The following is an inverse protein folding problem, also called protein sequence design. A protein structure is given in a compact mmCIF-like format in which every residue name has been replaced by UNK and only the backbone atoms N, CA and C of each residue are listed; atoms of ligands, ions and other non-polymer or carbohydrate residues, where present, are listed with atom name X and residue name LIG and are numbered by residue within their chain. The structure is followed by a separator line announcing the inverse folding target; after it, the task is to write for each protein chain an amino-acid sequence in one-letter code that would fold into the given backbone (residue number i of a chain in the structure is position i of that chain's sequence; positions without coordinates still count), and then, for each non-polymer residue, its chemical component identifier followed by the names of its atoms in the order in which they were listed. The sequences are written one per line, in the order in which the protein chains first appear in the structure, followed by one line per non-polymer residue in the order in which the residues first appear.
data_IF_586154835587
#
_entry.id   IF_586154835587
#
_cell.length_a   1.000
_cell.length_b   1.000
_cell.length_c   1.000
_cell.angle_alpha   90.00
_cell.angle_beta   90.00
_cell.angle_gamma   90.00
#
_symmetry.space_group_name_H-M   'P 1'
#
loop_
_entity.id
_entity.type
_entity.pdbx_description
1 polymer ?
#
# COMPACT_ATOMS: atom_id res chain seq x y z
N UNK A 1 -9.73 8.64 -16.75
CA UNK A 1 -8.39 9.96 -16.53
C UNK A 1 -7.06 9.92 -16.49
N UNK A 2 -6.20 10.06 -17.25
CA UNK A 2 -5.10 9.56 -16.70
C UNK A 2 -4.31 9.60 -15.42
N UNK A 3 -3.55 9.33 -14.68
CA UNK A 3 -2.86 9.26 -13.47
C UNK A 3 -1.97 10.09 -13.81
N UNK A 4 -1.58 11.32 -13.16
CA UNK A 4 -0.60 12.17 -13.48
C UNK A 4 0.41 11.60 -13.02
N UNK A 5 1.65 11.83 -12.86
CA UNK A 5 2.84 11.35 -12.71
C UNK A 5 2.95 12.46 -11.53
N UNK A 6 3.44 11.43 -10.59
CA UNK A 6 3.63 12.23 -8.95
C UNK A 6 4.86 13.54 -9.28
N UNK A 7 4.45 14.32 -8.45
CA UNK A 7 5.83 15.20 -8.58
C UNK A 7 6.65 14.97 -7.45
N UNK A 8 7.66 14.39 -7.49
CA UNK A 8 8.54 14.09 -6.71
C UNK A 8 9.19 14.99 -5.85
N UNK A 9 9.17 15.86 -6.30
CA UNK A 9 9.28 17.69 -5.39
C UNK A 9 8.02 18.12 -4.10
N UNK A 10 7.11 17.70 -4.72
CA UNK A 10 5.78 17.67 -4.15
C UNK A 10 5.92 16.68 -2.99
N UNK A 11 5.96 15.80 -3.18
CA UNK A 11 6.08 14.43 -2.17
C UNK A 11 6.90 15.08 -0.91
N UNK A 12 8.42 15.25 -2.00
CA UNK A 12 9.31 15.55 -0.51
C UNK A 12 9.66 16.77 0.17
N UNK A 13 8.15 18.04 -0.54
CA UNK A 13 7.94 18.98 0.11
C UNK A 13 6.92 18.67 1.32
N UNK A 14 5.88 17.97 0.86
CA UNK A 14 4.85 17.35 2.04
C UNK A 14 5.39 16.40 3.32
N UNK A 15 6.61 15.39 2.71
CA UNK A 15 7.23 15.10 3.62
C UNK A 15 7.83 15.84 4.57
N UNK A 16 8.55 16.63 4.52
CA UNK A 16 8.77 17.84 5.19
C UNK A 16 8.10 18.53 6.72
N UNK A 17 6.81 18.52 5.94
CA UNK A 17 6.25 19.54 6.72
C UNK A 17 5.11 18.56 7.47
N UNK A 18 4.61 17.97 6.81
CA UNK A 18 3.76 16.56 7.64
C UNK A 18 4.58 15.48 8.40
N UNK A 19 5.66 15.18 8.02
CA UNK A 19 6.09 14.39 8.35
C UNK A 19 6.77 14.18 9.88
N UNK A 20 7.29 16.02 10.50
CA UNK A 20 7.18 15.44 11.76
C UNK A 20 6.53 15.46 12.20
N UNK A 21 5.06 16.81 11.85
CA UNK A 21 3.50 16.84 12.61
C UNK A 21 3.25 15.32 12.88
N UNK A 22 3.46 14.58 11.90
CA UNK A 22 3.11 13.09 12.16
C UNK A 22 3.51 12.29 13.13
N UNK A 23 4.85 12.13 12.99
CA UNK A 23 5.77 11.59 13.98
C UNK A 23 5.62 12.43 15.45
N UNK A 24 5.21 13.72 15.60
CA UNK A 24 5.10 14.50 16.99
C UNK A 24 3.52 13.67 17.09
N UNK A 25 2.63 13.33 17.08
CA UNK A 25 1.09 13.59 16.98
C UNK A 25 1.14 11.88 17.38
N UNK A 26 1.72 11.39 16.27
CA UNK A 26 1.57 9.24 15.67
C UNK A 26 3.32 8.95 15.89
N UNK A 27 4.16 8.81 16.99
CA UNK A 27 5.13 8.48 16.81
C UNK A 27 5.15 6.85 16.46
N UNK A 28 6.25 6.54 15.36
CA UNK A 28 6.11 5.40 15.08
C UNK A 28 7.84 4.87 15.09
N UNK A 29 8.34 3.91 15.18
CA UNK A 29 9.48 3.13 14.94
C UNK A 29 9.66 2.19 13.78
N UNK A 30 10.14 2.30 13.00
CA UNK A 30 10.32 1.54 11.64
C UNK A 30 10.88 -0.16 11.94
N UNK A 31 11.01 -0.85 11.54
CA UNK A 31 11.89 -2.12 11.60
C UNK A 31 11.47 -3.16 10.42
N UNK A 32 12.79 -3.64 10.03
CA UNK A 32 12.91 -4.45 8.71
C UNK A 32 12.99 -3.66 7.53
N UNK A 33 13.85 -2.54 8.06
CA UNK A 33 14.07 -1.37 6.74
C UNK A 33 15.10 -1.71 5.71
N UNK A 34 16.00 -2.71 6.27
CA UNK A 34 16.86 -3.87 5.57
C UNK A 34 16.04 -4.59 4.32
N UNK A 35 14.85 -5.03 4.49
CA UNK A 35 13.46 -5.38 3.19
C UNK A 35 13.28 -4.83 2.50
N UNK A 36 13.62 -3.49 2.24
CA UNK A 36 13.28 -2.31 1.36
C UNK A 36 13.91 -2.55 0.35
N UNK A 37 13.02 -3.24 -0.91
CA UNK A 37 13.79 -3.54 -1.99
C UNK A 37 13.93 -2.16 -3.09
N UNK A 38 14.92 -1.76 -3.75
CA UNK A 38 14.49 -1.10 -4.86
C UNK A 38 14.07 -1.21 -5.78
N UNK A 39 13.66 -0.34 -6.81
CA UNK A 39 12.64 -0.71 -7.70
C UNK A 39 11.25 -1.09 -7.52
N UNK A 40 10.35 -1.88 -8.13
CA UNK A 40 8.94 -2.20 -8.22
C UNK A 40 9.04 -3.16 -7.52
N UNK A 41 7.73 -2.80 -6.61
CA UNK A 41 6.98 -3.78 -5.70
C UNK A 41 5.93 -3.08 -5.42
N UNK A 42 5.05 -4.21 -5.28
CA UNK A 42 3.66 -4.24 -4.51
C UNK A 42 3.30 -4.42 -2.79
N UNK A 43 3.48 -3.82 -2.31
CA UNK A 43 3.22 -2.74 -0.62
C UNK A 43 1.92 -3.60 -0.31
N UNK A 44 2.08 -4.32 0.63
CA UNK A 44 0.79 -4.99 0.85
C UNK A 44 0.45 -4.64 2.39
N UNK A 45 -0.40 -4.00 3.15
CA UNK A 45 -0.68 -3.84 4.41
C UNK A 45 -1.85 -4.00 5.22
N UNK A 46 -1.60 -4.72 6.49
CA UNK A 46 -3.31 -4.63 7.09
C UNK A 46 -3.43 -2.76 7.01
N UNK A 47 -5.10 -2.49 7.32
CA UNK A 47 -5.51 -1.48 7.28
C UNK A 47 -6.29 -1.32 8.26
N UNK A 48 -5.86 0.03 9.21
CA UNK A 48 -6.62 0.12 10.67
C UNK A 48 -7.32 1.52 10.53
N UNK A 49 -6.64 2.51 10.21
CA UNK A 49 -6.53 3.64 10.66
C UNK A 49 -6.40 4.84 9.37
N UNK A 50 -6.97 6.01 8.99
CA UNK A 50 -6.68 7.22 7.65
C UNK A 50 -5.02 7.46 7.63
N UNK A 51 -4.26 7.41 8.83
CA UNK A 51 -2.93 7.66 9.00
C UNK A 51 -1.81 6.83 8.49
N UNK A 52 -2.79 5.31 7.97
CA UNK A 52 -1.65 3.80 7.76
C UNK A 52 -0.79 4.53 6.46
N UNK A 53 -1.98 5.11 5.33
CA UNK A 53 -0.93 5.46 4.03
C UNK A 53 0.24 6.33 4.32
N UNK A 54 0.40 7.44 4.72
CA UNK A 54 0.49 8.06 5.47
C UNK A 54 2.27 7.71 6.32
N UNK A 55 1.91 7.14 7.37
CA UNK A 55 3.06 6.02 8.20
C UNK A 55 3.97 5.09 7.06
N UNK A 56 3.28 4.29 6.29
CA UNK A 56 4.09 3.67 5.39
C UNK A 56 4.92 4.39 4.44
N UNK A 57 4.16 5.68 3.76
CA UNK A 57 5.03 6.38 3.14
C UNK A 57 6.12 7.41 3.82
N UNK A 58 5.83 7.36 5.39
CA UNK A 58 7.16 8.02 6.03
C UNK A 58 8.09 7.12 6.40
N UNK A 59 7.70 6.01 6.55
CA UNK A 59 8.58 4.92 6.69
C UNK A 59 9.71 4.47 5.44
N UNK A 60 9.14 4.62 4.15
CA UNK A 60 9.91 4.49 3.01
C UNK A 60 11.16 5.49 2.98
N UNK A 61 10.71 6.86 3.40
CA UNK A 61 11.81 7.80 3.47
C UNK A 61 11.10 8.88 2.44
N UNK A 62 11.90 10.17 2.25
CA UNK A 62 12.06 11.19 1.56
C UNK A 62 11.64 10.74 0.12
N UNK A 63 13.24 10.15 -0.67
CA UNK A 63 12.94 9.50 -1.76
C UNK A 63 12.40 8.48 -2.72
N UNK A 64 11.58 8.02 -2.17
CA UNK A 64 11.27 6.83 -2.28
C UNK A 64 9.56 7.38 -2.61
N UNK A 65 9.33 7.49 -3.72
CA UNK A 65 7.32 7.58 -3.89
C UNK A 65 6.62 6.43 -3.95
N UNK A 66 5.90 6.17 -3.10
CA UNK A 66 4.47 5.35 -3.18
C UNK A 66 3.39 5.89 -3.96
N UNK A 67 2.52 5.06 -4.57
CA UNK A 67 1.50 5.20 -4.54
C UNK A 67 0.24 4.58 -4.06
N UNK A 68 -0.77 5.18 -3.26
CA UNK A 68 -1.86 4.83 -2.52
C UNK A 68 -2.65 4.45 -3.40
N UNK A 69 -3.61 3.45 -3.60
CA UNK A 69 -4.67 3.11 -3.69
C UNK A 69 -5.78 4.22 -2.92
N UNK A 70 -6.77 4.63 -3.42
CA UNK A 70 -7.78 5.58 -2.74
C UNK A 70 -9.19 5.16 -3.27
N UNK A 71 -10.35 5.95 -2.19
CA UNK A 71 -11.59 5.59 -3.00
C UNK A 71 -11.84 6.92 -4.04
N UNK A 72 -12.72 6.20 -4.82
CA UNK A 72 -12.62 7.52 -6.38
C UNK A 72 -13.40 8.82 -5.39
N UNK A 73 -14.66 8.76 -4.18
CA UNK A 73 -15.27 9.34 -3.88
C UNK A 73 -14.25 10.43 -2.98
N UNK A 74 -13.26 10.67 -2.69
CA UNK A 74 -12.26 11.64 -2.02
C UNK A 74 -11.72 12.22 -2.90
N UNK A 75 -11.69 11.99 -4.30
CA UNK A 75 -11.02 12.59 -5.29
C UNK A 75 -11.85 13.57 -6.02
N UNK A 76 -13.36 13.47 -5.80
CA UNK A 76 -14.25 14.85 -5.60
C UNK A 76 -14.47 15.70 -4.63
N UNK A 77 -13.73 15.74 -3.33
CA UNK A 77 -13.85 16.42 -2.61
C UNK A 77 -12.59 17.94 -3.25
N UNK A 78 -13.20 19.24 -3.13
CA UNK A 78 -11.81 20.42 -3.99
C UNK A 78 -10.48 20.31 -2.82
N UNK A 79 -10.09 20.78 -3.41
CA UNK A 79 -8.58 20.75 -2.66
C UNK A 79 -7.80 19.92 -1.68
N UNK A 80 -8.58 18.82 -1.83
CA UNK A 80 -8.45 16.98 -1.54
C UNK A 80 -8.08 16.36 -3.17
N UNK A 81 -8.71 16.33 -3.79
CA UNK A 81 -8.49 16.13 -5.01
C UNK A 81 -7.34 16.36 -5.82
N UNK A 82 -6.44 18.21 -5.45
CA UNK A 82 -5.65 18.32 -6.23
C UNK A 82 -4.03 17.72 -5.24
N UNK A 83 -3.96 17.63 -4.15
CA UNK A 83 -3.53 16.76 -3.43
C UNK A 83 -3.44 15.86 -3.81
N UNK A 84 -4.49 14.66 -3.46
CA UNK A 84 -4.39 13.46 -3.57
C UNK A 84 -3.69 13.17 -5.37
N UNK A 85 -4.12 13.71 -6.35
CA UNK A 85 -3.59 13.91 -8.15
C UNK A 85 -2.05 14.20 -7.81
N UNK A 86 -1.26 15.40 -7.16
CA UNK A 86 0.05 15.85 -7.07
C UNK A 86 0.76 14.60 -6.26
N UNK A 87 0.01 13.67 -5.08
CA UNK A 87 0.74 12.82 -4.20
C UNK A 87 0.74 11.54 -5.34
N UNK A 88 0.55 11.47 -6.49
CA UNK A 88 0.01 10.04 -7.09
C UNK A 88 -0.30 9.22 -6.75
N UNK A 89 -1.79 9.91 -5.98
CA UNK A 89 -2.90 8.31 -5.57
C UNK A 89 -3.59 7.88 -6.47
N UNK A 90 -3.65 6.72 -6.72
CA UNK A 90 -4.56 5.75 -7.35
C UNK A 90 -5.98 5.76 -7.11
N UNK A 91 -7.15 6.58 -7.97
CA UNK A 91 -8.75 6.44 -7.60
C UNK A 91 -8.90 5.11 -7.64
N UNK A 92 -9.60 4.57 -7.12
CA UNK A 92 -10.12 3.05 -7.29
C UNK A 92 -11.82 3.05 -7.28
N UNK A 93 -12.28 2.76 -8.14
CA UNK A 93 -14.04 2.71 -7.79
C UNK A 93 -14.72 1.26 -7.31
N UNK A 94 -15.14 0.81 -6.42
CA UNK A 94 -14.71 -0.26 -5.65
C UNK A 94 -15.71 -1.12 -6.09
N UNK A 95 -16.97 -0.49 -6.97
CA UNK A 95 -18.32 -0.34 -7.08
C UNK A 95 -18.38 -1.47 -8.40
N UNK A 96 -17.11 -1.20 -9.07
CA UNK A 96 -17.09 -1.66 -10.98
C UNK A 96 -15.87 -2.15 -10.65
N UNK A 97 -15.49 -3.38 -11.89
CA UNK A 97 -14.43 -3.42 -12.00
C UNK A 97 -13.17 -2.57 -12.95
N UNK A 98 -12.54 -1.59 -11.97
CA UNK A 98 -11.84 -0.67 -12.59
C UNK A 98 -10.64 -0.76 -13.22
N UNK A 99 -10.87 -1.28 -14.25
CA UNK A 99 -10.03 -1.55 -15.62
C UNK A 99 -8.98 -0.66 -15.37
N UNK A 100 -9.34 1.13 -15.11
CA UNK A 100 -8.40 2.20 -15.63
C UNK A 100 -7.32 2.09 -14.11
N UNK A 101 -7.88 1.98 -13.78
CA UNK A 101 -7.27 1.52 -12.14
C UNK A 101 -5.93 0.65 -12.23
N UNK A 102 -6.67 -0.58 -12.63
CA UNK A 102 -5.47 -1.61 -13.03
C UNK A 102 -4.93 -1.85 -13.73
N UNK A 103 -4.97 -0.78 -14.89
CA UNK A 103 -4.10 0.16 -16.13
C UNK A 103 -2.63 0.92 -15.18
N UNK A 104 -3.64 1.63 -14.63
CA UNK A 104 -2.72 2.82 -13.47
C UNK A 104 -2.16 1.63 -12.75
N UNK A 105 -1.96 1.40 -11.84
CA UNK A 105 -1.47 0.25 -10.90
C UNK A 105 -0.19 -0.25 -12.35
N UNK A 106 -0.57 -1.32 -13.06
CA UNK A 106 0.22 -1.55 -13.44
C UNK A 106 1.47 -0.78 -14.37
N UNK A 107 0.65 0.28 -14.89
CA UNK A 107 1.82 1.28 -15.66
C UNK A 107 2.96 1.74 -14.46
N UNK A 108 2.38 1.81 -13.17
CA UNK A 108 3.34 2.54 -12.22
C UNK A 108 4.70 1.47 -11.76
N UNK A 109 4.07 0.49 -11.66
CA UNK A 109 4.98 -1.10 -11.18
C UNK A 109 5.98 -1.17 -12.04
N UNK A 110 5.18 -1.62 -13.45
CA UNK A 110 6.18 -1.62 -15.05
C UNK A 110 7.36 0.09 -14.61
N UNK A 111 7.41 0.78 -14.50
CA UNK A 111 7.93 1.82 -14.27
C UNK A 111 9.03 1.96 -13.36
N UNK A 112 9.35 0.77 -12.47
CA UNK A 112 10.09 0.20 -11.47
C UNK A 112 9.45 1.32 -10.12
N UNK A 113 8.20 1.68 -9.94
CA UNK A 113 7.81 2.59 -8.84
C UNK A 113 6.87 1.33 -7.71
N UNK A 114 6.52 1.71 -6.77
CA UNK A 114 6.00 0.87 -5.64
C UNK A 114 4.55 1.47 -5.82
N UNK A 115 3.81 0.55 -5.48
CA UNK A 115 2.03 0.30 -4.99
C UNK A 115 1.73 -0.39 -4.11
N UNK A 116 1.08 0.90 -2.78
CA UNK A 116 0.65 0.31 -1.55
C UNK A 116 -0.56 0.16 -1.85
N UNK A 117 -1.23 -1.14 -1.34
CA UNK A 117 -2.37 -1.94 -1.40
C UNK A 117 -3.18 -2.42 -0.08
N UNK A 118 -3.98 -1.98 0.62
CA UNK A 118 -4.51 -2.88 1.83
C UNK A 118 -5.58 -3.99 1.07
N UNK A 119 -5.34 -5.62 1.46
CA UNK A 119 -5.76 -6.64 0.93
C UNK A 119 -7.53 -6.84 1.33
N UNK A 120 -7.49 -6.24 2.49
CA UNK A 120 -8.19 -6.24 3.60
C UNK A 120 -9.69 -5.20 2.72
N UNK A 121 -9.02 -4.54 1.66
CA UNK A 121 -10.61 -3.86 0.89
C UNK A 121 -11.22 -2.53 1.79
N UNK A 122 -11.59 -2.69 3.24
CA UNK A 122 -11.62 -1.94 4.42
C UNK A 122 -10.86 -1.21 5.56
N UNK A 123 -11.33 -1.01 6.05
CA UNK A 123 -10.16 -0.82 7.44
C UNK A 123 -10.78 -1.53 8.82
N UNK A 124 -10.08 -2.59 9.37
CA UNK A 124 -10.80 -3.38 10.95
C UNK A 124 -9.50 -2.69 11.37
N UNK A 125 -10.65 -2.74 12.86
CA UNK A 125 -9.91 -3.02 13.98
C UNK A 125 -9.47 -4.41 14.25
N UNK A 126 -9.46 -5.38 13.63
CA UNK A 126 -9.43 -6.78 13.92
C UNK A 126 -8.65 -7.35 12.58
N UNK A 127 -7.70 -8.39 12.88
CA UNK A 127 -7.57 -9.07 11.96
C UNK A 127 -8.08 -9.82 10.97
N UNK A 128 -8.81 -10.08 10.23
CA UNK A 128 -9.46 -11.34 9.66
C UNK A 128 -8.54 -11.91 7.96
N UNK A 129 -8.33 -12.52 8.37
CA UNK A 129 -7.53 -13.28 6.97
C UNK A 129 -8.46 -13.80 5.88
N UNK A 130 -9.49 -14.01 5.64
CA UNK A 130 -10.43 -14.45 5.40
C UNK A 130 -11.43 -13.32 4.40
N UNK A 131 -10.88 -11.88 4.98
CA UNK A 131 -10.98 -10.86 4.48
C UNK A 131 -10.67 -10.13 3.32
N UNK A 132 -9.58 -10.99 3.25
CA UNK A 132 -8.55 -10.74 2.16
C UNK A 132 -8.82 -11.02 0.55
N UNK A 133 -8.50 -9.85 -0.27
CA UNK A 133 -9.18 -10.25 -1.59
C UNK A 133 -8.38 -10.32 -2.93
N UNK A 134 -8.16 -10.91 -3.30
CA UNK A 134 -7.40 -12.13 -4.16
C UNK A 134 -6.83 -10.77 -5.29
N UNK A 135 -7.14 -9.76 -5.31
CA UNK A 135 -6.56 -8.39 -6.40
C UNK A 135 -5.31 -8.08 -6.00
N UNK A 136 -4.57 -8.14 -4.95
CA UNK A 136 -3.17 -7.67 -4.24
C UNK A 136 -2.17 -8.93 -5.02
N UNK A 137 -2.73 -10.19 -4.91
CA UNK A 137 -1.93 -11.54 -5.31
C UNK A 137 -1.88 -11.59 -6.65
N UNK A 138 -3.22 -11.36 -7.80
CA UNK A 138 -3.49 -10.47 -8.75
C UNK A 138 -2.59 -10.50 -9.39
N UNK A 139 -2.38 -8.90 -8.80
CA UNK A 139 -1.97 -7.76 -9.43
C UNK A 139 -0.36 -8.15 -9.11
N UNK A 140 0.18 -9.00 -8.55
CA UNK A 140 1.74 -9.12 -8.24
C UNK A 140 1.89 -10.00 -9.29
N UNK A 141 1.42 -10.83 -9.09
CA UNK A 141 1.61 -12.16 -10.41
C UNK A 141 1.91 -11.62 -11.87
N UNK A 142 0.19 -10.91 -12.06
CA UNK A 142 0.17 -10.21 -13.76
C UNK A 142 1.31 -8.99 -13.53
N UNK A 143 1.89 -8.42 -12.74
CA UNK A 143 2.86 -7.68 -12.86
C UNK A 143 4.04 -7.88 -12.92
N UNK A 144 4.38 -9.37 -12.45
CA UNK A 144 5.56 -10.01 -12.23
C UNK A 144 7.16 -9.46 -11.10
N UNK A 145 6.21 -8.33 -10.25
CA UNK A 145 6.86 -7.62 -8.68
C UNK A 145 6.78 -8.15 -7.99
N UNK A 146 8.06 -8.22 -6.75
CA UNK A 146 7.77 -9.30 -5.05
C UNK A 146 6.41 -7.84 -4.71
N UNK A 147 6.13 -8.92 -3.76
CA UNK A 147 5.32 -8.76 -2.42
C UNK A 147 6.03 -7.96 -1.81
N UNK A 148 5.93 -6.55 -0.97
CA UNK A 148 6.45 -6.82 0.50
C UNK A 148 5.63 -6.27 1.32
N UNK A 149 5.31 -7.62 2.23
CA UNK A 149 4.28 -7.24 3.51
C UNK A 149 4.97 -6.07 4.05
N UNK A 150 3.66 -5.65 4.55
CA UNK A 150 4.09 -4.56 5.93
C UNK A 150 3.09 -4.84 6.57
N UNK A 151 3.43 -4.64 8.13
CA UNK A 151 2.18 -4.46 9.43
C UNK A 151 2.41 -3.18 9.75
N UNK A 152 1.58 -2.59 10.37
CA UNK A 152 1.11 -1.25 10.92
C UNK A 152 0.19 -1.17 11.88
N UNK A 153 1.13 -0.98 13.09
CA UNK A 153 0.51 -1.34 14.40
C UNK A 153 -1.16 -0.67 14.46
N UNK A 154 -1.98 -1.72 14.53
CA UNK A 154 -3.46 -1.69 14.52
C UNK A 154 -4.13 -0.42 15.96
N UNK A 155 -3.91 -0.45 16.76
CA UNK A 155 -3.99 0.66 17.75
C UNK A 155 -2.96 1.63 17.63
N UNK A 156 -3.61 3.12 17.51
CA UNK A 156 -2.43 4.44 17.24
C UNK A 156 -2.89 5.32 18.56
N UNK A 157 -2.38 5.34 19.60
CA UNK A 157 -3.18 6.58 20.46
C UNK A 157 -2.02 7.34 20.16
N UNK A 158 -2.62 8.73 20.37
CA UNK A 158 -1.85 9.73 20.40
C UNK A 158 -0.35 9.74 21.67
N UNK A 159 0.54 10.35 20.91
CA UNK A 159 1.68 10.54 22.05
C UNK A 159 2.46 9.05 22.18
N UNK A 160 2.11 8.44 21.48
CA UNK A 160 2.31 6.93 22.17
C UNK A 160 3.22 6.00 20.57
N UNK A 161 4.50 5.61 20.78
CA UNK A 161 5.02 4.92 19.72
C UNK A 161 4.15 3.46 19.16
N UNK A 162 4.04 3.49 17.77
CA UNK A 162 3.31 1.90 17.09
C UNK A 162 4.61 1.87 16.26
N UNK A 163 4.42 0.97 15.63
CA UNK A 163 5.16 0.55 14.75
C UNK A 163 5.05 0.31 12.84
N UNK A 164 5.45 0.20 12.51
CA UNK A 164 5.84 -0.10 10.77
C UNK A 164 6.60 -1.02 10.78
N UNK A 165 6.00 -2.16 10.11
CA UNK A 165 7.20 -3.50 10.07
C UNK A 165 7.44 -4.07 8.71
N UNK A 166 8.37 -3.77 7.86
CA UNK A 166 8.90 -4.40 6.52
C UNK A 166 9.28 -6.27 7.31
N UNK A 167 8.44 -6.78 6.71
CA UNK A 167 8.71 -8.44 6.53
C UNK A 167 9.37 -8.51 4.50
N UNK A 168 9.92 -9.88 4.53
CA UNK A 168 10.77 -10.03 3.76
C UNK A 168 9.77 -9.95 2.56
N UNK A 169 10.23 -9.29 1.02
CA UNK A 169 9.71 -9.58 -0.12
C UNK A 169 9.90 -10.68 -0.45
N UNK A 170 8.72 -11.41 -1.40
CA UNK A 170 8.50 -11.98 -2.59
C UNK A 170 8.02 -12.34 -3.45
N UNK A 171 8.17 -13.38 -4.25
CA UNK A 171 7.43 -13.39 -5.66
C UNK A 171 6.88 -14.38 -5.88
N UNK A 172 5.24 -14.22 -6.85
CA UNK A 172 4.32 -14.98 -7.19
C UNK A 172 4.65 -15.59 -8.22
N UNK A 173 5.54 -17.20 -8.25
CA UNK A 173 6.36 -17.63 -8.93
C UNK A 173 4.67 -18.22 -10.33
N UNK A 174 5.37 -17.69 -11.38
CA UNK A 174 4.11 -17.67 -12.84
C UNK A 174 4.20 -19.67 -12.86
N UNK A 175 3.29 -19.87 -12.76
CA UNK A 175 2.52 -20.88 -13.31
C UNK A 175 2.27 -21.17 -14.59
N UNK A 176 3.04 -22.39 -15.28
CA UNK A 176 2.15 -23.01 -16.88
C UNK A 176 0.66 -22.55 -16.87
N UNK A 177 0.16 -23.25 -16.24
CA UNK A 177 -1.40 -22.97 -16.42
C UNK A 177 -2.39 -22.46 -15.25
N UNK A 178 -3.33 -21.83 -15.76
CA UNK A 178 -3.55 -20.58 -15.13
C UNK A 178 -4.41 -21.00 -13.88
N UNK A 179 -3.76 -20.28 -12.88
CA UNK A 179 -4.34 -20.43 -11.28
C UNK A 179 -6.27 -20.28 -11.08
N UNK A 180 -6.57 -21.38 -10.77
CA UNK A 180 -8.20 -21.52 -9.99
C UNK A 180 -7.95 -20.07 -8.92
N UNK A 181 -9.89 -20.08 -8.96
CA UNK A 181 -10.03 -18.59 -7.62
C UNK A 181 -9.52 -19.10 -6.37
N UNK A 182 -9.63 -20.99 -6.25
CA UNK A 182 -9.12 -21.63 -4.95
C UNK A 182 -7.67 -21.61 -4.75
N UNK A 183 -6.69 -21.16 -5.81
CA UNK A 183 -5.36 -21.02 -5.93
C UNK A 183 -4.99 -19.76 -5.16
N UNK A 184 -5.81 -18.34 -5.57
CA UNK A 184 -5.82 -17.57 -5.41
C UNK A 184 -5.78 -16.53 -3.85
N UNK A 185 -7.20 -17.88 -3.25
CA UNK A 185 -7.63 -17.56 -2.21
C UNK A 185 -6.32 -17.88 -1.27
N UNK A 186 -6.07 -19.09 -1.17
CA UNK A 186 -4.49 -19.31 -0.50
C UNK A 186 -3.77 -18.33 -0.79
N UNK A 187 -3.06 -18.29 -1.67
CA UNK A 187 -2.39 -16.82 -1.86
C UNK A 187 -2.69 -15.82 -0.78
N UNK A 188 -3.69 -15.41 -0.96
CA UNK A 188 -3.90 -14.06 -0.14
C UNK A 188 -4.41 -14.85 1.20
N UNK A 189 -4.51 -15.46 1.84
CA UNK A 189 -4.66 -15.90 3.01
C UNK A 189 -2.93 -16.28 3.45
N UNK A 190 -1.84 -16.31 2.82
CA UNK A 190 -0.65 -16.35 3.29
C UNK A 190 -0.37 -14.84 3.37
N UNK A 191 -0.66 -14.55 2.37
CA UNK A 191 0.09 -12.59 2.14
C UNK A 191 -0.53 -12.51 3.45
N UNK A 192 -1.78 -12.58 3.97
CA UNK A 192 -2.80 -11.79 5.47
C UNK A 192 -1.73 -12.67 6.59
N UNK A 193 -1.46 -13.95 6.66
CA UNK A 193 -0.75 -14.61 7.79
C UNK A 193 0.64 -13.75 7.87
N UNK A 194 1.46 -13.87 6.46
CA UNK A 194 2.45 -13.11 6.54
C UNK A 194 2.29 -11.51 7.18
N UNK A 195 1.62 -10.85 6.60
CA UNK A 195 1.15 -9.87 7.32
C UNK A 195 0.71 -9.90 8.64
N UNK A 196 0.00 -10.61 9.01
CA UNK A 196 -0.14 -10.62 10.67
C UNK A 196 1.15 -10.97 11.48
N UNK A 197 2.15 -12.10 10.92
CA UNK A 197 3.34 -12.95 11.29
C UNK A 197 4.60 -11.84 12.21
N UNK A 198 4.29 -10.42 11.12
CA UNK A 198 4.94 -9.00 11.38
C UNK A 198 4.32 -8.70 13.02
N UNK A 199 3.32 -8.83 13.63
CA UNK A 199 2.93 -7.82 15.18
C UNK A 199 3.63 -8.95 16.14
N UNK A 200 4.91 -8.69 15.74
CA UNK A 200 5.83 -9.82 17.14
C UNK A 200 6.45 -8.47 18.06
#
# INVERSE_FOLDING_TARGET
MKPKKACIRYYRRCYRIAGPIIRFFRPFQVIGEEHIIDGAALICSNHSAMIDPFQIALAFGIDTNVHVISKIEIFKIPFVSTFMWKMGMIPVDRSINDVNSLKSMLNYLKNGEKVVIFPEGTRSSEFDSQAAKSGAVKLAERAGVPILPVFVSRKKPFFKKTKVVFGEPYLIEKQKEKRTVEDYAILSEELMSKIQGLDK
#
